data_IF_131915145219
#
_entry.id   IF_131915145219
#
_cell.length_a   1.000
_cell.length_b   1.000
_cell.length_c   1.000
_cell.angle_alpha   90.00
_cell.angle_beta   90.00
_cell.angle_gamma   90.00
#
_symmetry.space_group_name_H-M   'P 1'
#
loop_
_entity.id
_entity.type
_entity.pdbx_description
1 polymer ?
#
# COMPACT_ATOMS: atom_id res chain seq x y z
N UNK A 1 5.61 14.52 16.60
CA UNK A 1 5.78 13.38 14.85
C UNK A 1 6.25 11.90 15.34
N UNK A 2 7.48 11.80 15.26
CA UNK A 2 7.96 10.74 15.46
C UNK A 2 6.82 9.53 15.57
N UNK A 3 6.89 9.44 16.98
CA UNK A 3 5.94 8.84 17.88
C UNK A 3 4.96 8.32 17.58
N UNK A 4 3.89 9.44 16.89
CA UNK A 4 2.74 9.49 16.48
C UNK A 4 2.64 8.48 15.37
N UNK A 5 3.60 8.84 14.50
CA UNK A 5 3.86 8.15 13.06
C UNK A 5 4.46 6.76 13.11
N UNK A 6 5.06 6.66 13.99
CA UNK A 6 5.45 5.27 14.65
C UNK A 6 4.14 4.40 14.57
N UNK A 7 3.34 4.63 15.36
CA UNK A 7 2.12 4.46 15.61
C UNK A 7 1.34 4.26 14.43
N UNK A 8 1.08 4.69 13.57
CA UNK A 8 0.57 5.04 12.59
C UNK A 8 0.40 4.27 11.28
N UNK A 9 2.34 3.89 11.30
CA UNK A 9 2.69 2.59 10.53
C UNK A 9 2.62 1.68 11.14
N UNK A 10 2.60 1.53 12.58
CA UNK A 10 2.53 0.39 12.73
C UNK A 10 0.89 -0.46 12.79
N UNK A 11 0.15 0.68 12.81
CA UNK A 11 -1.09 0.30 12.80
C UNK A 11 -1.58 -0.08 11.07
N UNK A 12 -1.10 0.28 10.19
CA UNK A 12 -1.38 0.17 8.88
C UNK A 12 -0.89 -1.37 8.54
N UNK A 13 0.57 -1.37 9.15
CA UNK A 13 1.07 -2.10 8.32
C UNK A 13 1.95 -3.70 9.23
N UNK A 14 1.54 -3.34 10.44
CA UNK A 14 1.60 -4.10 11.48
C UNK A 14 3.34 -4.04 12.26
N UNK A 15 3.19 -4.21 13.78
CA UNK A 15 4.21 -4.18 14.19
C UNK A 15 5.33 -4.98 13.71
N UNK A 16 5.30 -5.83 14.09
CA UNK A 16 6.98 -7.07 13.33
C UNK A 16 7.04 -6.61 11.90
N UNK A 17 6.18 -6.50 10.63
CA UNK A 17 6.92 -5.89 9.50
C UNK A 17 7.45 -4.40 9.64
N UNK A 18 6.95 -3.48 10.64
CA UNK A 18 7.69 -2.24 10.61
C UNK A 18 8.61 -2.34 11.71
N UNK A 19 9.29 -2.62 12.14
CA UNK A 19 10.22 -3.26 13.08
C UNK A 19 11.43 -4.11 12.15
N UNK A 20 10.46 -5.10 11.72
CA UNK A 20 12.19 -5.81 10.43
C UNK A 20 12.28 -4.90 9.55
N UNK A 21 11.36 -3.90 9.02
CA UNK A 21 11.76 -3.09 7.90
C UNK A 21 12.88 -2.02 8.41
N UNK A 22 12.72 -1.08 9.77
CA UNK A 22 13.87 -0.45 10.32
C UNK A 22 15.01 -1.14 10.86
N UNK A 23 15.20 -2.23 11.49
CA UNK A 23 15.99 -2.90 11.59
C UNK A 23 17.12 -3.46 10.10
N UNK A 24 16.37 -3.66 9.20
CA UNK A 24 17.27 -3.97 7.71
C UNK A 24 17.41 -2.73 7.18
N UNK A 25 17.08 -1.54 7.89
CA UNK A 25 17.60 -0.24 7.15
C UNK A 25 19.02 0.02 8.03
N UNK A 26 18.77 -0.91 8.77
CA UNK A 26 20.78 -0.22 9.65
C UNK A 26 21.08 0.89 10.12
N UNK A 27 21.92 1.50 9.96
CA UNK A 27 22.44 2.93 9.98
C UNK A 27 22.22 3.60 9.01
N UNK A 28 23.07 3.13 8.05
CA UNK A 28 22.67 3.68 6.67
C UNK A 28 21.47 4.22 6.21
N UNK A 29 20.42 3.55 6.39
CA UNK A 29 18.89 3.42 6.50
C UNK A 29 18.18 4.71 6.89
N UNK A 30 19.20 4.07 8.48
CA UNK A 30 17.94 5.00 9.65
C UNK A 30 17.52 6.63 9.54
N UNK A 31 18.31 7.56 9.02
CA UNK A 31 17.65 9.08 8.39
C UNK A 31 16.33 8.89 7.70
N UNK A 32 16.78 8.09 6.68
CA UNK A 32 15.13 7.76 5.80
C UNK A 32 13.76 7.22 7.05
N UNK A 33 14.53 6.26 7.66
CA UNK A 33 12.88 5.64 8.14
C UNK A 33 12.89 6.97 9.28
N UNK A 34 13.66 7.46 9.87
CA UNK A 34 13.30 8.56 10.76
C UNK A 34 12.42 9.58 10.12
N UNK A 35 12.62 9.89 8.93
CA UNK A 35 12.01 10.87 8.16
C UNK A 35 10.55 10.38 7.75
N UNK A 36 10.57 8.59 7.50
CA UNK A 36 9.34 8.19 7.25
C UNK A 36 8.13 8.13 8.00
N UNK A 37 8.94 7.82 9.43
CA UNK A 37 8.19 7.88 10.72
C UNK A 37 7.63 9.47 11.40
N UNK A 38 8.75 9.90 11.01
CA UNK A 38 8.03 11.56 11.30
C UNK A 38 7.14 12.29 10.56
N UNK A 39 7.29 12.04 9.00
CA UNK A 39 7.06 12.98 8.14
C UNK A 39 5.87 12.49 7.76
N UNK A 40 6.40 11.43 7.04
CA UNK A 40 4.98 10.47 5.84
C UNK A 40 3.97 10.18 6.86
N UNK A 41 3.81 9.60 7.94
CA UNK A 41 3.06 9.04 8.80
C UNK A 41 3.14 9.90 9.77
N UNK A 42 3.93 10.73 10.47
CA UNK A 42 3.37 11.64 11.42
C UNK A 42 2.76 12.95 11.14
N UNK A 43 3.55 13.12 9.81
CA UNK A 43 2.49 14.26 9.36
C UNK A 43 1.37 14.16 8.27
N UNK A 44 2.24 13.91 7.09
CA UNK A 44 1.08 13.69 5.92
C UNK A 44 0.21 12.84 5.94
N UNK A 45 0.17 11.49 6.91
CA UNK A 45 -0.71 10.61 6.82
C UNK A 45 -1.86 10.96 8.28
N UNK A 46 -1.10 12.21 8.72
CA UNK A 46 -2.07 12.56 9.86
C UNK A 46 -2.80 13.74 9.63
N UNK A 47 -2.79 14.41 8.52
CA UNK A 47 -3.71 15.66 7.88
C UNK A 47 -5.22 15.08 7.93
N UNK A 48 -5.88 16.30 8.13
CA UNK A 48 -7.17 16.00 8.38
C UNK A 48 -7.96 16.24 6.78
N UNK A 49 -7.18 16.54 5.67
CA UNK A 49 -7.67 16.65 4.20
C UNK A 49 -8.72 15.50 3.33
N UNK A 50 -7.44 14.28 4.22
CA UNK A 50 -8.19 12.94 3.19
C UNK A 50 -8.66 11.84 4.66
N UNK A 51 -9.27 11.21 4.52
CA UNK A 51 -9.11 10.26 5.23
C UNK A 51 -8.36 9.20 4.83
N UNK A 52 -8.47 7.72 6.01
CA UNK A 52 -7.22 7.17 5.95
C UNK A 52 -7.27 6.44 4.89
N UNK A 53 -8.70 5.98 4.79
CA UNK A 53 -9.17 4.91 3.28
C UNK A 53 -8.75 5.65 2.01
N UNK A 54 -9.50 6.97 1.84
CA UNK A 54 -9.09 7.55 1.03
C UNK A 54 -7.52 8.06 0.41
N UNK A 55 -7.07 7.94 1.33
CA UNK A 55 -5.09 8.42 1.45
C UNK A 55 -4.67 6.79 0.76
N UNK A 56 -5.23 5.79 0.96
CA UNK A 56 -4.76 4.49 1.01
C UNK A 56 -4.59 4.20 -0.40
N UNK A 57 -6.21 4.78 -1.06
CA UNK A 57 -6.66 4.32 -2.60
C UNK A 57 -6.01 5.54 -3.82
N UNK A 58 -5.40 6.20 -2.98
CA UNK A 58 -4.44 7.00 -3.61
C UNK A 58 -3.08 6.82 -3.81
N UNK A 59 -2.61 6.29 -3.04
CA UNK A 59 -1.29 6.03 -2.87
C UNK A 59 -1.32 4.50 -3.71
N UNK A 60 -2.39 3.36 -3.94
CA UNK A 60 -2.26 2.44 -4.78
C UNK A 60 -2.33 3.08 -6.32
N UNK A 61 -3.22 4.42 -6.73
CA UNK A 61 -3.08 4.55 -8.13
C UNK A 61 -1.43 4.94 -7.95
N UNK A 62 -1.31 6.10 -7.23
CA UNK A 62 0.87 6.02 -7.36
C UNK A 62 1.82 5.70 -7.67
N UNK A 63 1.46 4.44 -6.72
CA UNK A 63 2.21 3.22 -6.92
C UNK A 63 2.19 2.42 -7.97
N UNK A 64 1.07 1.60 -8.20
CA UNK A 64 0.69 1.62 -9.66
C UNK A 64 1.11 1.65 -10.49
N UNK A 65 1.00 3.18 -11.26
CA UNK A 65 0.76 4.30 -12.16
C UNK A 65 2.62 4.00 -12.45
N UNK A 66 3.05 4.72 -11.09
CA UNK A 66 4.61 4.40 -11.41
C UNK A 66 5.88 3.31 -11.30
N UNK A 67 5.01 2.52 -11.78
CA UNK A 67 5.70 1.04 -11.24
C UNK A 67 6.42 0.67 -10.67
N UNK A 68 5.95 0.69 -9.18
CA UNK A 68 6.29 0.16 -7.86
C UNK A 68 5.78 -0.78 -7.18
N UNK A 69 5.48 -2.18 -8.18
CA UNK A 69 4.94 -3.12 -7.39
C UNK A 69 5.09 -3.65 -5.83
N UNK A 70 6.27 -3.56 -5.63
CA UNK A 70 6.54 -3.60 -4.36
C UNK A 70 5.73 -2.29 -3.23
N UNK A 71 6.41 -1.68 -3.42
CA UNK A 71 5.31 -0.59 -3.07
C UNK A 71 4.08 -0.42 -2.75
N UNK A 72 3.47 -0.87 -4.06
CA UNK A 72 1.90 -1.16 -4.25
C UNK A 72 1.96 -1.90 -3.23
N UNK A 73 2.44 -2.97 -3.01
CA UNK A 73 1.77 -4.69 -2.36
C UNK A 73 1.85 -3.89 -0.78
N UNK A 74 2.85 -3.16 -0.21
CA UNK A 74 2.62 -3.05 1.27
C UNK A 74 1.97 -1.41 1.42
N UNK A 75 1.46 -0.95 0.28
CA UNK A 75 0.08 -0.15 0.35
C UNK A 75 -1.16 -0.70 0.04
N UNK A 76 -1.13 -1.94 -0.53
CA UNK A 76 -2.36 -2.26 -0.57
C UNK A 76 -2.89 -3.40 0.71
N UNK A 77 -1.93 -4.11 1.40
CA UNK A 77 -1.91 -4.20 3.06
C UNK A 77 -2.64 -2.75 3.98
N UNK A 78 -1.59 -2.05 3.27
CA UNK A 78 -1.91 -0.53 4.28
C UNK A 78 -4.08 -0.19 3.98
N UNK A 79 -4.45 -0.38 2.60
CA UNK A 79 -5.35 0.11 2.85
C UNK A 79 -6.08 -0.83 3.11
N UNK A 80 -6.17 -2.28 2.70
CA UNK A 80 -6.77 -3.28 3.60
C UNK A 80 -7.34 -3.19 5.23
N UNK A 81 -6.07 -2.60 6.04
CA UNK A 81 -6.23 -2.08 7.06
C UNK A 81 -6.43 -0.66 7.50
N UNK A 82 -6.80 0.05 6.59
CA UNK A 82 -7.94 1.38 6.58
C UNK A 82 -8.92 1.28 6.38
N UNK A 83 -9.76 0.29 5.86
CA UNK A 83 -11.07 -0.22 5.98
C UNK A 83 -11.14 -0.09 4.05
N UNK A 84 -10.64 0.18 3.00
CA UNK A 84 -10.64 0.08 1.36
C UNK A 84 -11.62 -1.38 1.13
N UNK A 85 -12.42 -0.80 0.70
CA UNK A 85 -13.07 -2.51 -0.09
C UNK A 85 -12.47 -2.91 -1.31
N UNK A 86 -12.59 -4.06 -1.92
CA UNK A 86 -11.93 -4.59 -2.80
C UNK A 86 -12.61 -3.74 -3.92
N UNK A 87 -13.72 -3.62 -4.21
CA UNK A 87 -14.56 -2.85 -5.26
C UNK A 87 -13.70 -1.62 -5.28
N UNK A 88 -13.14 -0.58 -4.19
CA UNK A 88 -12.74 0.57 -4.52
C UNK A 88 -11.56 0.29 -4.86
N UNK A 89 -10.76 -0.83 -4.41
CA UNK A 89 -9.31 -1.21 -5.34
C UNK A 89 -9.36 -1.49 -6.63
N UNK A 90 -10.34 -2.23 -7.21
CA UNK A 90 -10.41 -2.45 -8.35
C UNK A 90 -10.89 -1.02 -9.34
N UNK A 91 -11.41 -0.34 -8.77
CA UNK A 91 -12.20 0.68 -9.57
C UNK A 91 -10.84 1.89 -9.64
N UNK A 92 -10.10 1.72 -8.72
CA UNK A 92 -8.54 2.12 -8.78
C UNK A 92 -7.97 1.87 -9.97
N UNK A 93 -8.07 0.27 -10.00
CA UNK A 93 -6.99 -0.20 -10.94
C UNK A 93 -7.57 0.05 -12.08
N UNK A 94 -8.85 0.09 -12.48
CA UNK A 94 -9.43 0.09 -13.39
C UNK A 94 -8.85 1.76 -14.53
N UNK A 95 -8.66 2.76 -13.16
CA UNK A 95 -8.71 3.80 -13.67
C UNK A 95 -6.75 4.21 -14.08
N UNK A 96 -6.22 3.34 -13.36
CA UNK A 96 -4.66 3.15 -14.20
C UNK A 96 -4.88 2.51 -14.90
N UNK A 97 -5.15 1.64 -15.58
CA UNK A 97 -5.17 0.45 -16.47
C UNK A 97 -5.73 1.55 -17.71
N UNK A 98 -6.45 2.58 -18.04
CA UNK A 98 -7.42 3.46 -18.80
C UNK A 98 -6.60 4.52 -18.81
N UNK A 99 -5.80 5.06 -18.00
CA UNK A 99 -5.26 6.55 -18.52
C UNK A 99 -3.28 6.50 -18.36
N UNK A 100 -3.32 5.25 -17.51
CA UNK A 100 -1.02 4.75 -17.65
C UNK A 100 -0.85 4.01 -18.16
N UNK A 101 -2.19 2.90 -18.69
CA UNK A 101 -2.10 1.74 -19.81
C UNK A 101 -2.30 0.64 -18.96
N UNK A 102 -2.80 -0.47 -19.20
CA UNK A 102 -3.21 -1.73 -19.02
C UNK A 102 -1.90 -2.79 -18.42
N UNK A 103 -0.59 -2.53 -19.12
CA UNK A 103 0.32 -3.07 -18.47
C UNK A 103 0.84 -2.71 -16.93
N UNK A 104 0.29 -1.41 -17.16
CA UNK A 104 0.67 -0.61 -15.40
C UNK A 104 -0.12 -1.46 -14.45
N UNK A 105 -1.28 -1.92 -14.98
CA UNK A 105 -2.37 -2.49 -13.97
C UNK A 105 -2.41 -3.95 -14.15
N UNK A 106 -1.64 -4.92 -14.43
CA UNK A 106 -1.36 -6.35 -14.50
C UNK A 106 -0.89 -7.10 -13.54
N UNK A 107 -0.01 -6.64 -12.96
CA UNK A 107 0.51 -7.18 -11.59
C UNK A 107 0.15 -6.68 -10.85
N UNK A 108 0.14 -4.77 -10.82
CA UNK A 108 -0.30 -4.58 -9.35
C UNK A 108 -2.19 -5.24 -8.86
N UNK A 109 -3.11 -5.43 -9.85
CA UNK A 109 -4.37 -6.63 -10.44
C UNK A 109 -3.96 -7.86 -9.79
N UNK A 110 -3.14 -8.50 -9.93
CA UNK A 110 -2.68 -9.89 -9.38
C UNK A 110 -2.78 -9.47 -7.73
N UNK A 111 -1.67 -8.54 -7.50
CA UNK A 111 -1.08 -8.02 -6.02
C UNK A 111 -2.33 -8.06 -5.20
N UNK A 112 -3.30 -7.05 -5.40
CA UNK A 112 -4.17 -6.84 -5.14
C UNK A 112 -5.50 -8.09 -4.76
N UNK A 113 -5.72 -8.59 -5.51
CA UNK A 113 -6.40 -10.10 -5.41
C UNK A 113 -5.68 -11.20 -4.58
N UNK A 114 -4.59 -10.95 -4.16
CA UNK A 114 -3.66 -12.10 -3.42
C UNK A 114 -4.42 -11.23 -1.91
N UNK A 115 -4.09 -9.84 -1.91
CA UNK A 115 -4.44 -9.08 -0.58
C UNK A 115 -5.84 -8.68 -0.32
N UNK A 116 -6.62 -8.77 -1.35
CA UNK A 116 -7.84 -8.85 -0.53
C UNK A 116 -8.69 -10.05 -1.08
N UNK A 117 -8.14 -10.93 -0.74
CA UNK A 117 -8.73 -12.68 -1.10
C UNK A 117 -9.47 -13.04 -1.84
N UNK A 118 -9.14 -12.37 -3.41
CA UNK A 118 -9.84 -12.57 -4.63
C UNK A 118 -8.57 -13.28 -5.20
N UNK A 119 -7.80 -14.30 -4.94
CA UNK A 119 -6.83 -15.13 -5.18
C UNK A 119 -7.22 -15.49 -6.84
N UNK A 120 -6.49 -15.78 -7.89
CA UNK A 120 -7.06 -16.34 -9.13
C UNK A 120 -7.18 -17.47 -8.89
N UNK A 121 -7.80 -17.85 -9.47
CA UNK A 121 -8.19 -19.74 -9.46
C UNK A 121 -7.38 -20.27 -10.00
N UNK A 122 -6.63 -20.75 -8.97
CA UNK A 122 -5.37 -21.46 -8.79
C UNK A 122 -5.04 -21.96 -10.05
N UNK A 123 -6.22 -22.24 -10.65
CA UNK A 123 -4.89 -22.55 -12.04
C UNK A 123 -6.84 -22.51 -13.41
N UNK A 124 -6.83 -21.90 -13.91
CA UNK A 124 -8.09 -22.12 -14.62
C UNK A 124 -8.47 -23.98 -14.98
N UNK A 125 -7.55 -24.23 -15.39
CA UNK A 125 -7.71 -25.38 -15.27
C UNK A 125 -8.30 -26.41 -14.19
N UNK A 126 -7.38 -26.21 -13.06
CA UNK A 126 -8.25 -26.87 -11.71
C UNK A 126 -9.22 -26.00 -11.90
N UNK A 127 -9.43 -24.98 -11.76
CA UNK A 127 -10.23 -24.25 -11.27
C UNK A 127 -11.72 -24.26 -12.13
N UNK A 128 -11.15 -23.75 -13.13
CA UNK A 128 -12.10 -23.88 -14.73
C UNK A 128 -13.49 -24.61 -14.28
#
# INVERSE_FOLDING_TARGET
>A
MYARGLRRRKAMFGDADVEKRMAAAGEFGAPLQNIINAYVYGDVWERAGLSSDIRSLVMLGITAASGKPAEFRVHAQGALANGCTKEQVQDVLLLVAMYCGVPAAIETNRIAAEIFGEAPASDPATKA
#
